data_IF_938393611251
#
_entry.id   IF_938393611251
#
_cell.length_a   1.000
_cell.length_b   1.000
_cell.length_c   1.000
_cell.angle_alpha   90.00
_cell.angle_beta   90.00
_cell.angle_gamma   90.00
#
_symmetry.space_group_name_H-M   'P 1'
#
loop_
_entity.id
_entity.type
_entity.pdbx_description
1 polymer ?
#
# COMPACT_ATOMS: atom_id res chain seq x y z
N UNK A 1 6.89 14.99 7.79
CA UNK A 1 6.13 13.69 7.84
C UNK A 1 4.59 14.32 7.56
N UNK A 2 3.52 13.77 6.84
CA UNK A 2 1.80 14.33 6.95
C UNK A 2 0.99 12.79 6.80
N UNK A 3 0.28 13.16 7.17
CA UNK A 3 -0.82 12.17 7.61
C UNK A 3 -1.78 11.96 6.62
N UNK A 4 -1.97 10.46 6.00
CA UNK A 4 -2.98 10.22 4.82
C UNK A 4 -3.91 8.96 5.62
N UNK A 5 -4.85 8.92 5.02
CA UNK A 5 -6.01 7.29 5.02
C UNK A 5 -6.05 6.48 3.81
N UNK A 6 -6.03 5.53 3.71
CA UNK A 6 -6.10 4.19 2.64
C UNK A 6 -7.84 3.91 2.74
N UNK A 7 -8.11 4.72 1.70
CA UNK A 7 -9.68 4.27 1.36
C UNK A 7 -10.04 2.73 1.73
N UNK A 8 -8.80 2.18 1.55
CA UNK A 8 -9.43 0.24 2.06
C UNK A 8 -10.01 -0.01 3.67
N UNK A 9 -9.13 1.10 4.10
CA UNK A 9 -9.43 1.31 5.74
C UNK A 9 -10.81 1.34 5.97
N UNK A 10 -11.76 1.91 5.50
CA UNK A 10 -13.09 2.07 5.35
C UNK A 10 -13.89 0.72 4.61
N UNK A 11 -13.54 -0.06 4.49
CA UNK A 11 -13.79 -1.35 3.87
C UNK A 11 -15.19 -2.03 4.79
N UNK A 12 -15.17 -1.97 5.59
CA UNK A 12 -16.23 -2.33 6.98
C UNK A 12 -17.70 -1.70 6.70
N UNK A 13 -17.46 -0.44 6.04
CA UNK A 13 -18.21 0.49 5.85
C UNK A 13 -18.85 0.73 4.77
N UNK A 14 -17.52 0.03 3.68
CA UNK A 14 -18.01 0.48 2.14
C UNK A 14 -19.09 -1.16 2.10
N UNK A 15 -18.37 -2.36 2.59
CA UNK A 15 -19.00 -3.55 2.43
C UNK A 15 -20.37 -3.50 3.16
N UNK A 16 -20.33 -2.32 4.12
CA UNK A 16 -22.31 -2.65 4.62
C UNK A 16 -23.09 -1.77 3.99
N UNK A 17 -22.71 -1.26 2.76
CA UNK A 17 -23.26 0.23 2.11
C UNK A 17 -23.56 1.34 2.93
N UNK A 18 -22.68 1.85 4.32
CA UNK A 18 -22.83 2.88 4.94
C UNK A 18 -21.61 3.93 4.43
N UNK A 19 -20.89 3.90 3.51
CA UNK A 19 -20.55 4.75 2.77
C UNK A 19 -19.68 3.99 1.19
N UNK A 20 -19.52 4.92 0.53
CA UNK A 20 -18.88 4.67 -1.00
C UNK A 20 -17.76 5.15 -0.39
N UNK A 21 -16.52 4.50 -1.81
CA UNK A 21 -15.20 5.09 -2.25
C UNK A 21 -15.35 6.89 -1.93
N UNK A 22 -16.07 7.55 -2.46
CA UNK A 22 -16.58 8.96 -2.35
C UNK A 22 -16.71 9.37 -0.98
N UNK A 23 -17.86 8.93 -0.16
CA UNK A 23 -18.15 9.70 0.85
C UNK A 23 -16.47 9.40 1.50
N UNK A 24 -15.40 8.69 1.56
CA UNK A 24 -14.51 7.98 2.65
C UNK A 24 -13.88 9.49 2.25
N UNK A 25 -13.96 10.61 1.41
CA UNK A 25 -12.89 11.50 1.50
C UNK A 25 -13.74 12.57 2.22
N UNK A 26 -15.40 12.88 2.29
CA UNK A 26 -15.63 13.86 3.34
C UNK A 26 -15.04 13.16 5.12
N UNK A 27 -15.72 11.99 5.03
CA UNK A 27 -15.02 10.90 6.54
C UNK A 27 -13.49 11.15 6.74
N UNK A 28 -12.40 11.35 5.42
CA UNK A 28 -11.36 11.24 6.55
C UNK A 28 -10.58 12.77 6.35
N UNK A 29 -11.28 13.87 5.69
CA UNK A 29 -11.46 15.15 6.45
C UNK A 29 -11.79 15.41 7.91
N UNK A 30 -12.92 14.93 8.27
CA UNK A 30 -13.79 14.73 9.34
C UNK A 30 -12.74 14.55 10.92
N UNK A 31 -12.35 13.61 10.57
CA UNK A 31 -11.35 12.57 11.16
C UNK A 31 -9.90 13.35 11.66
N UNK A 32 -9.91 14.56 10.28
CA UNK A 32 -8.17 15.31 10.49
C UNK A 32 -7.27 14.61 10.30
N UNK A 33 -7.47 14.18 8.79
CA UNK A 33 -6.00 13.71 8.20
C UNK A 33 -5.90 14.44 6.86
N UNK A 34 -4.60 14.75 6.37
CA UNK A 34 -4.31 15.73 5.44
C UNK A 34 -3.88 15.73 4.25
N UNK A 35 -4.40 14.08 3.85
CA UNK A 35 -4.63 13.23 2.87
C UNK A 35 -5.61 12.38 2.60
N UNK A 36 -5.92 11.35 1.34
CA UNK A 36 -6.83 10.45 1.37
C UNK A 36 -5.64 9.50 0.14
N UNK A 37 -5.34 8.28 0.03
CA UNK A 37 -5.09 7.36 -0.87
C UNK A 37 -6.03 6.53 -1.09
N UNK A 38 -6.27 6.29 -2.46
CA UNK A 38 -7.16 5.22 -3.31
C UNK A 38 -6.52 4.23 -3.51
N UNK A 39 -7.68 3.05 -3.12
CA UNK A 39 -7.57 1.88 -4.07
C UNK A 39 -8.22 1.70 -4.99
N UNK A 40 -8.32 0.48 -5.54
CA UNK A 40 -9.13 0.57 -7.39
C UNK A 40 -10.03 1.06 -7.09
N UNK A 41 -10.04 1.68 -7.76
CA UNK A 41 -11.60 2.39 -8.26
C UNK A 41 -12.75 1.94 -8.62
N UNK A 42 -13.93 2.02 -7.61
CA UNK A 42 -15.07 1.17 -7.95
C UNK A 42 -16.20 2.23 -8.22
N UNK A 43 -16.69 2.84 -9.31
CA UNK A 43 -17.81 3.77 -9.81
C UNK A 43 -19.06 2.90 -9.44
N UNK A 44 -19.82 3.99 -8.55
CA UNK A 44 -21.16 3.30 -8.10
C UNK A 44 -22.42 3.70 -8.79
N UNK A 45 -21.81 4.95 -9.43
CA UNK A 45 -22.84 5.75 -9.97
C UNK A 45 -22.80 5.88 -11.38
N UNK A 46 -22.22 4.67 -11.85
CA UNK A 46 -22.37 3.93 -13.49
C UNK A 46 -21.80 4.49 -14.27
N UNK A 47 -20.63 5.90 -13.37
CA UNK A 47 -19.58 6.08 -14.28
C UNK A 47 -18.62 5.64 -14.73
N UNK A 48 -17.79 6.09 -15.91
CA UNK A 48 -16.54 5.24 -16.21
C UNK A 48 -15.46 5.78 -15.19
N UNK A 49 -14.37 5.09 -15.10
CA UNK A 49 -13.76 5.08 -14.24
C UNK A 49 -12.43 6.27 -13.98
N UNK A 50 -12.41 6.87 -15.07
CA UNK A 50 -11.76 8.41 -15.88
C UNK A 50 -12.91 9.59 -15.03
N UNK A 51 -14.23 9.20 -15.47
CA UNK A 51 -15.19 10.41 -14.65
C UNK A 51 -15.01 10.50 -13.35
N UNK A 52 -15.36 9.03 -13.16
CA UNK A 52 -15.41 8.87 -10.90
C UNK A 52 -13.78 9.32 -10.36
N UNK A 53 -12.38 8.80 -10.81
CA UNK A 53 -11.18 9.70 -10.87
C UNK A 53 -11.38 10.93 -10.74
N UNK A 54 -11.68 11.77 -11.71
CA UNK A 54 -12.24 13.33 -11.97
C UNK A 54 -13.25 13.98 -10.65
N UNK A 55 -14.32 12.97 -10.26
CA UNK A 55 -14.81 13.25 -9.52
C UNK A 55 -14.49 13.47 -7.96
N UNK A 56 -13.69 12.22 -7.85
CA UNK A 56 -12.60 12.10 -6.36
C UNK A 56 -11.80 13.69 -6.00
N UNK A 57 -11.13 13.40 -7.24
CA UNK A 57 -10.19 14.67 -7.62
C UNK A 57 -11.09 16.19 -6.93
N UNK A 58 -11.99 16.83 -7.81
CA UNK A 58 -12.64 17.60 -7.26
C UNK A 58 -13.15 17.19 -6.32
N UNK A 59 -13.64 16.39 -5.33
CA UNK A 59 -14.22 16.70 -4.05
C UNK A 59 -12.84 16.49 -3.11
N UNK A 60 -11.99 15.71 -3.46
CA UNK A 60 -10.50 15.99 -2.30
C UNK A 60 -10.08 17.52 -2.52
N UNK A 61 -9.94 18.04 -3.02
CA UNK A 61 -9.57 19.22 -3.20
C UNK A 61 -10.95 20.10 -2.38
N UNK A 62 -12.44 20.13 -2.51
CA UNK A 62 -12.92 20.76 -2.12
C UNK A 62 -13.38 20.77 -0.19
N UNK A 63 -12.79 19.39 0.07
CA UNK A 63 -12.70 18.72 1.49
C UNK A 63 -11.26 19.48 1.89
N UNK A 64 -10.03 20.00 1.30
CA UNK A 64 -8.75 20.41 1.74
C UNK A 64 -7.73 19.71 1.78
N UNK A 65 -8.18 17.63 1.44
CA UNK A 65 -7.41 17.00 1.20
C UNK A 65 -6.49 16.83 0.24
N UNK A 66 -5.12 16.64 0.27
CA UNK A 66 -4.14 15.64 -0.84
C UNK A 66 -4.96 14.77 -0.89
N UNK A 67 -4.46 13.58 -2.40
CA UNK A 67 -4.33 12.36 -2.51
C UNK A 67 -3.26 12.24 -2.76
N UNK A 68 -2.52 11.36 -2.35
CA UNK A 68 -1.43 10.71 -1.65
C UNK A 68 -0.74 9.72 -2.20
N UNK A 69 -1.59 8.39 -2.87
CA UNK A 69 -1.32 7.61 -4.08
C UNK A 69 -2.46 7.28 -4.67
N UNK A 70 -2.48 6.29 -5.56
CA UNK A 70 -3.10 5.00 -5.98
C UNK A 70 -2.40 4.19 -5.94
N UNK A 71 -3.79 2.83 -5.98
CA UNK A 71 -2.40 1.92 -5.01
C UNK A 71 -3.71 0.63 -6.10
N UNK A 72 -3.27 -0.20 -6.84
CA UNK A 72 -3.93 -1.05 -7.58
C UNK A 72 -3.47 -2.78 -7.16
N UNK A 73 -4.15 -3.40 -7.44
CA UNK A 73 -3.95 -4.99 -7.16
C UNK A 73 -3.11 -5.59 -8.70
N UNK A 74 -1.75 -5.97 -8.82
CA UNK A 74 -1.82 -6.69 -10.11
C UNK A 74 -0.73 -8.09 -9.77
N UNK A 75 -0.67 -8.79 -11.18
CA UNK A 75 0.19 -9.80 -10.77
C UNK A 75 0.86 -9.83 -12.50
N UNK A 76 2.43 -9.53 -12.52
CA UNK A 76 2.56 -8.68 -13.90
C UNK A 76 3.21 -10.04 -13.70
N UNK A 77 3.71 -11.13 -13.66
CA UNK A 77 3.70 -12.65 -14.15
C UNK A 77 2.51 -13.91 -14.16
N UNK A 78 2.30 -14.10 -15.49
CA UNK A 78 1.08 -14.33 -15.65
C UNK A 78 1.20 -16.57 -16.06
N UNK A 79 0.05 -16.92 -16.59
CA UNK A 79 0.89 -18.54 -16.95
C UNK A 79 1.74 -18.42 -18.63
N UNK A 80 0.80 -17.50 -18.94
CA UNK A 80 1.08 -17.08 -20.69
C UNK A 80 1.91 -15.41 -20.87
N UNK A 81 2.45 -15.61 -21.72
CA UNK A 81 2.98 -14.23 -22.43
C UNK A 81 1.75 -13.27 -22.79
N UNK A 82 0.98 -13.25 -23.38
CA UNK A 82 0.09 -12.84 -23.97
C UNK A 82 -0.97 -12.58 -22.80
N UNK A 83 -1.54 -12.89 -21.24
CA UNK A 83 -1.52 -12.67 -20.33
C UNK A 83 -0.79 -11.35 -19.55
N UNK A 84 0.67 -11.86 -19.50
CA UNK A 84 1.65 -10.92 -18.86
C UNK A 84 1.24 -9.65 -19.45
N UNK A 85 1.36 -9.64 -21.24
CA UNK A 85 1.63 -8.33 -21.48
C UNK A 85 0.14 -7.86 -21.48
N UNK A 86 -1.07 -8.26 -20.99
CA UNK A 86 -2.37 -7.65 -20.74
C UNK A 86 -2.76 -7.05 -19.80
N UNK A 87 -1.66 -7.64 -18.89
CA UNK A 87 -2.04 -7.04 -17.17
C UNK A 87 -1.11 -5.59 -17.19
N UNK A 88 0.36 -5.87 -18.16
CA UNK A 88 1.01 -5.15 -17.93
C UNK A 88 0.49 -3.20 -19.00
N UNK A 89 -0.60 -3.54 -19.89
CA UNK A 89 -1.30 -2.64 -20.96
C UNK A 89 -2.43 -1.84 -19.50
N UNK A 90 -3.08 -3.05 -18.76
CA UNK A 90 -4.23 -2.78 -17.87
C UNK A 90 -3.54 -1.88 -17.05
N UNK A 91 -1.92 -2.51 -16.33
CA UNK A 91 -1.69 -1.14 -15.17
C UNK A 91 -0.72 0.07 -15.58
N UNK A 92 -0.53 0.46 -17.51
CA UNK A 92 -0.38 1.50 -17.75
C UNK A 92 -1.95 2.27 -18.02
N UNK A 93 -2.79 1.38 -18.06
CA UNK A 93 -4.44 2.35 -18.18
C UNK A 93 -4.48 3.05 -16.60
N UNK A 94 -4.36 2.19 -15.75
CA UNK A 94 -3.83 2.53 -14.58
C UNK A 94 -3.09 4.09 -14.08
N UNK A 95 -1.95 3.75 -14.71
CA UNK A 95 -1.33 5.00 -14.38
C UNK A 95 -2.13 6.65 -15.19
N UNK A 96 -2.85 6.24 -16.28
CA UNK A 96 -3.53 7.04 -16.83
C UNK A 96 -4.52 7.93 -16.10
N UNK A 97 -5.11 7.30 -15.13
CA UNK A 97 -6.37 6.91 -13.82
C UNK A 97 -5.54 7.57 -12.59
N UNK A 98 -4.52 7.57 -12.35
CA UNK A 98 -3.82 8.10 -11.43
C UNK A 98 -3.26 9.28 -11.42
N UNK A 99 -2.96 9.75 -12.95
CA UNK A 99 -2.88 11.04 -13.62
C UNK A 99 -3.96 12.32 -13.53
N UNK A 100 -5.55 11.38 -13.96
CA UNK A 100 -6.47 11.83 -13.76
C UNK A 100 -6.86 12.53 -12.61
N UNK A 101 -6.79 11.83 -11.48
CA UNK A 101 -6.84 11.54 -9.84
C UNK A 101 -6.09 12.30 -9.08
N UNK A 102 -4.99 12.91 -10.08
CA UNK A 102 -3.71 13.84 -9.66
C UNK A 102 -2.66 13.41 -8.63
N UNK A 103 -2.93 12.08 -8.13
CA UNK A 103 -1.97 11.08 -7.38
C UNK A 103 -0.26 11.46 -7.64
N UNK A 104 0.14 11.81 -6.96
CA UNK A 104 1.65 11.97 -7.39
C UNK A 104 2.58 10.49 -7.67
N UNK A 105 2.05 9.39 -6.94
CA UNK A 105 2.39 7.86 -7.00
C UNK A 105 1.31 6.70 -7.10
N UNK A 106 1.75 5.69 -8.03
CA UNK A 106 1.05 4.49 -8.04
C UNK A 106 1.92 3.39 -7.45
N UNK A 107 1.11 2.74 -6.40
CA UNK A 107 1.51 1.42 -6.32
C UNK A 107 1.11 0.13 -7.09
N UNK A 108 1.44 -0.55 -7.65
CA UNK A 108 0.87 -1.65 -8.00
C UNK A 108 1.54 -2.43 -7.42
N UNK A 109 0.71 -4.02 -7.23
CA UNK A 109 1.56 -5.55 -6.81
C UNK A 109 2.67 -5.84 -7.44
N UNK A 110 2.80 -6.93 -7.44
CA UNK A 110 4.23 -7.21 -8.19
C UNK A 110 3.77 -8.82 -8.53
N UNK A 111 4.06 -10.24 -7.94
CA UNK A 111 3.61 -11.31 -8.42
C UNK A 111 3.92 -12.12 -7.35
N UNK A 112 2.37 -12.78 -7.49
CA UNK A 112 2.04 -13.66 -6.33
C UNK A 112 2.53 -15.79 -6.61
N UNK A 113 3.21 -15.69 -7.08
CA UNK A 113 3.91 -16.79 -7.06
C UNK A 113 3.03 -18.02 -8.21
N UNK A 114 2.99 -17.37 -9.65
CA UNK A 114 2.02 -18.23 -10.19
C UNK A 114 3.41 -19.78 -10.95
N UNK A 115 2.07 -20.95 -11.19
CA UNK A 115 2.85 -22.01 -11.18
C UNK A 115 4.11 -21.52 -12.09
N UNK A 116 4.89 -20.57 -13.43
CA UNK A 116 5.54 -20.36 -14.46
C UNK A 116 7.04 -20.72 -13.68
N UNK A 117 7.10 -19.85 -12.47
CA UNK A 117 8.05 -20.19 -11.65
C UNK A 117 8.34 -21.16 -10.48
N UNK A 118 9.69 -21.44 -10.62
CA UNK A 118 9.46 -22.41 -8.97
C UNK A 118 10.27 -22.25 -8.10
N UNK A 119 10.67 -20.83 -8.00
CA UNK A 119 11.32 -19.59 -7.16
C UNK A 119 11.31 -18.48 -7.51
N UNK A 120 11.65 -17.62 -6.38
CA UNK A 120 11.28 -15.76 -7.06
C UNK A 120 12.97 -15.58 -7.60
N UNK A 121 13.98 -15.88 -7.24
CA UNK A 121 15.01 -15.67 -8.17
C UNK A 121 14.87 -16.18 -9.49
N UNK A 122 14.38 -17.21 -10.27
CA UNK A 122 14.27 -17.44 -11.28
C UNK A 122 12.77 -16.60 -12.10
N UNK A 123 12.00 -16.21 -11.31
CA UNK A 123 11.20 -15.07 -11.39
C UNK A 123 11.49 -13.30 -11.90
N UNK A 124 12.62 -12.63 -11.10
CA UNK A 124 13.19 -11.68 -10.95
C UNK A 124 13.51 -10.97 -12.25
N UNK A 125 14.42 -11.53 -13.40
CA UNK A 125 14.79 -11.03 -14.54
C UNK A 125 13.39 -10.35 -15.25
N UNK A 126 12.18 -11.43 -15.42
CA UNK A 126 11.07 -10.92 -16.19
C UNK A 126 10.47 -9.90 -15.13
N UNK A 127 9.94 -10.03 -14.51
CA UNK A 127 9.70 -9.41 -13.32
C UNK A 127 10.28 -7.54 -13.20
N UNK A 128 11.14 -7.89 -13.45
CA UNK A 128 12.04 -6.49 -13.06
C UNK A 128 11.88 -5.90 -14.83
N UNK A 129 11.66 -6.56 -15.42
CA UNK A 129 11.81 -6.11 -16.98
C UNK A 129 10.38 -5.77 -16.89
N UNK A 130 9.34 -6.16 -16.44
CA UNK A 130 8.19 -5.74 -16.71
C UNK A 130 7.34 -4.82 -15.74
N UNK A 131 8.38 -4.34 -14.63
CA UNK A 131 8.07 -3.33 -13.91
C UNK A 131 9.06 -1.87 -14.05
N UNK A 132 9.92 -2.27 -14.82
CA UNK A 132 11.19 -1.02 -16.03
C UNK A 132 10.15 -0.62 -16.84
N UNK A 133 9.22 -1.07 -17.52
CA UNK A 133 8.33 -1.03 -18.47
C UNK A 133 7.07 -0.10 -17.99
N UNK A 134 6.57 -0.78 -17.12
CA UNK A 134 5.59 0.47 -16.18
C UNK A 134 6.03 1.75 -16.03
N UNK A 135 7.16 1.10 -14.96
CA UNK A 135 7.89 2.76 -14.57
C UNK A 135 8.44 3.73 -15.69
N UNK A 136 9.36 3.34 -16.99
CA UNK A 136 8.90 4.04 -18.01
C UNK A 136 7.31 5.05 -18.83
N UNK A 137 6.65 4.20 -18.24
CA UNK A 137 5.19 4.93 -18.86
C UNK A 137 4.99 5.75 -17.90
N UNK A 138 5.30 5.46 -16.50
CA UNK A 138 4.47 6.19 -15.33
C UNK A 138 5.29 7.25 -15.84
N UNK A 139 6.88 7.58 -16.17
CA UNK A 139 7.62 8.39 -16.00
C UNK A 139 7.16 9.60 -16.90
N UNK A 140 6.60 9.07 -18.20
CA UNK A 140 5.77 9.63 -19.61
C UNK A 140 5.23 10.36 -18.91
N UNK A 141 4.27 10.01 -17.93
CA UNK A 141 3.38 10.56 -17.71
C UNK A 141 2.79 11.76 -16.40
N UNK A 142 4.41 11.64 -15.54
CA UNK A 142 4.65 12.39 -14.22
C UNK A 142 4.10 11.69 -13.32
N UNK A 143 3.60 10.57 -13.33
CA UNK A 143 3.80 9.68 -12.01
C UNK A 143 4.66 8.53 -11.80
N UNK A 144 5.29 8.74 -10.39
CA UNK A 144 6.55 7.55 -9.82
C UNK A 144 5.35 6.79 -9.85
N UNK A 145 5.83 5.23 -9.72
CA UNK A 145 5.58 3.80 -9.63
C UNK A 145 6.01 3.14 -8.67
N UNK A 146 5.60 2.39 -7.46
CA UNK A 146 6.09 1.52 -6.62
C UNK A 146 5.24 0.25 -6.56
N UNK A 147 6.31 -0.83 -6.07
CA UNK A 147 5.56 -1.95 -5.44
C UNK A 147 5.75 -1.70 -4.25
N UNK A 148 4.80 -2.47 -3.59
CA UNK A 148 4.55 -3.09 -1.63
C UNK A 148 5.49 -4.18 -1.56
N UNK A 149 5.84 -4.42 0.03
CA UNK A 149 6.48 -5.35 0.38
C UNK A 149 4.94 -6.18 0.69
N UNK A 150 4.04 -7.04 -0.59
CA UNK A 150 2.81 -7.90 -0.06
C UNK A 150 2.87 -9.11 -0.84
N UNK A 151 2.03 -9.61 -0.62
CA UNK A 151 1.73 -11.35 -1.64
C UNK A 151 2.86 -12.41 -1.07
N UNK A 152 3.45 -12.55 0.15
CA UNK A 152 4.50 -13.34 0.90
C UNK A 152 5.51 -13.84 -0.50
N UNK A 153 5.02 -13.49 -1.78
CA UNK A 153 6.36 -14.02 -2.56
C UNK A 153 7.62 -12.45 -2.73
N UNK A 154 6.97 -11.54 -3.07
CA UNK A 154 7.51 -10.39 -3.34
C UNK A 154 7.52 -9.35 -1.58
N UNK A 155 7.51 -10.12 -0.53
CA UNK A 155 7.19 -9.20 0.79
C UNK A 155 8.64 -9.28 1.87
N UNK A 156 9.39 -9.97 1.69
CA UNK A 156 10.36 -9.71 2.79
C UNK A 156 11.06 -8.67 1.90
N UNK A 157 12.04 -7.59 2.74
CA UNK A 157 13.01 -7.01 2.68
C UNK A 157 13.89 -7.13 1.85
N UNK A 158 14.56 -8.53 1.79
CA UNK A 158 15.78 -8.69 0.86
C UNK A 158 14.68 -8.78 -0.49
N UNK A 159 13.87 -9.23 -0.54
CA UNK A 159 13.55 -9.76 -2.07
C UNK A 159 12.85 -8.35 -2.71
N UNK A 160 12.57 -7.35 -1.99
CA UNK A 160 11.94 -6.28 -2.65
C UNK A 160 12.62 -4.84 -3.05
N UNK A 161 14.00 -5.31 -2.00
CA UNK A 161 15.13 -4.44 -2.16
C UNK A 161 16.09 -5.27 -3.65
N UNK A 162 15.95 -6.58 -3.83
CA UNK A 162 16.47 -7.09 -5.23
C UNK A 162 16.16 -6.84 -6.08
N UNK A 163 14.31 -6.90 -6.19
CA UNK A 163 13.43 -6.45 -7.21
C UNK A 163 13.86 -4.65 -7.36
N UNK A 164 13.84 -3.54 -6.91
CA UNK A 164 14.29 -2.32 -7.06
C UNK A 164 16.05 -2.43 -7.17
N UNK A 165 16.88 -3.08 -7.49
CA UNK A 165 17.90 -3.10 -7.74
C UNK A 165 17.81 -3.85 -9.14
N UNK A 166 17.53 -4.83 -9.26
CA UNK A 166 17.22 -5.07 -10.91
C UNK A 166 16.35 -4.13 -11.67
N UNK A 167 15.36 -3.51 -11.34
CA UNK A 167 14.13 -2.53 -12.02
C UNK A 167 15.15 -1.67 -12.14
N UNK A 168 16.43 -1.21 -11.28
CA UNK A 168 17.23 0.18 -11.38
C UNK A 168 17.00 0.89 -12.38
N UNK A 169 15.51 1.70 -12.53
CA UNK A 169 15.04 2.88 -12.71
C UNK A 169 14.52 4.00 -11.95
N UNK A 170 14.82 5.23 -11.97
CA UNK A 170 14.92 6.51 -10.95
C UNK A 170 13.13 6.69 -10.94
N UNK A 171 12.51 6.60 -11.64
CA UNK A 171 10.91 6.45 -11.29
C UNK A 171 10.47 5.12 -10.68
N UNK A 172 11.13 4.45 -9.97
CA UNK A 172 10.60 3.28 -9.59
C UNK A 172 11.16 3.28 -8.32
N UNK A 173 10.43 3.11 -7.08
CA UNK A 173 10.49 3.10 -5.22
C UNK A 173 9.87 1.94 -5.22
N UNK A 174 9.67 2.17 -3.66
CA UNK A 174 8.83 1.35 -2.96
C UNK A 174 7.77 1.72 -2.23
N UNK A 175 6.58 1.38 -1.58
CA UNK A 175 5.49 1.72 -1.24
C UNK A 175 5.98 0.68 0.40
N UNK A 176 6.40 1.02 1.23
CA UNK A 176 6.84 0.68 2.69
C UNK A 176 5.80 0.23 3.65
N UNK A 177 5.39 -0.90 3.60
CA UNK A 177 4.46 -0.97 4.75
C UNK A 177 4.98 -1.99 6.02
N UNK A 178 4.76 -1.11 6.75
CA UNK A 178 5.91 -1.61 8.13
C UNK A 178 4.79 -2.78 8.78
N UNK A 179 3.54 -2.89 8.73
CA UNK A 179 3.16 -4.45 9.24
C UNK A 179 3.36 -5.73 8.42
N UNK A 180 3.38 -4.99 7.05
CA UNK A 180 3.51 -6.42 5.92
C UNK A 180 4.57 -7.63 6.28
N UNK A 181 5.83 -6.65 7.09
CA UNK A 181 7.34 -7.50 6.74
C UNK A 181 6.79 -8.31 8.02
N UNK A 182 5.56 -8.22 8.79
CA UNK A 182 4.96 -9.32 10.22
C UNK A 182 4.64 -10.62 9.20
N UNK A 183 4.05 -10.50 8.17
CA UNK A 183 3.07 -11.70 7.16
C UNK A 183 4.70 -12.23 6.51
N UNK A 184 5.51 -12.30 6.97
CA UNK A 184 6.49 -13.18 6.29
C UNK A 184 7.80 -13.34 7.31
N UNK A 185 6.91 -12.99 8.50
CA UNK A 185 7.63 -13.35 9.70
C UNK A 185 9.18 -12.18 10.05
N UNK A 186 9.29 -11.51 9.60
CA UNK A 186 10.40 -10.86 9.13
C UNK A 186 10.33 -9.81 10.81
N UNK A 187 11.05 -8.80 11.40
CA UNK A 187 11.20 -7.73 11.86
C UNK A 187 11.13 -6.92 11.65
N UNK A 188 9.74 -5.96 11.86
CA UNK A 188 9.50 -4.94 10.81
C UNK A 188 10.84 -3.66 10.77
N UNK A 189 11.17 -3.23 12.18
CA UNK A 189 12.61 -2.62 12.16
C UNK A 189 13.43 -2.48 11.35
N UNK A 190 14.02 -3.87 11.28
CA UNK A 190 15.09 -4.59 10.60
C UNK A 190 14.56 -4.62 9.17
N UNK A 191 13.53 -5.10 8.89
CA UNK A 191 12.79 -4.60 7.35
C UNK A 191 13.09 -3.40 6.84
N UNK A 192 12.50 -2.50 7.52
CA UNK A 192 12.34 -0.85 7.33
C UNK A 192 13.71 -0.41 7.00
N UNK A 193 14.72 -0.73 8.20
CA UNK A 193 15.74 -0.07 7.91
C UNK A 193 16.61 -0.57 6.40
N UNK A 194 16.61 -1.54 5.98
CA UNK A 194 16.76 -1.98 4.69
C UNK A 194 16.19 -0.99 3.93
N UNK A 195 15.06 -1.38 3.72
CA UNK A 195 14.18 -0.88 2.29
C UNK A 195 13.97 0.91 2.63
N UNK A 196 14.39 1.68 3.61
CA UNK A 196 13.75 2.77 4.00
C UNK A 196 14.43 3.91 3.02
N UNK A 197 15.50 3.48 2.15
CA UNK A 197 16.47 4.25 1.34
C UNK A 197 15.41 4.78 -0.29
N UNK A 198 14.72 3.53 -0.15
CA UNK A 198 14.01 3.63 -1.50
C UNK A 198 12.76 3.87 -1.68
N UNK A 199 12.00 4.32 -0.12
CA UNK A 199 10.94 4.63 -0.19
C UNK A 199 9.93 6.12 -0.75
N UNK A 200 9.12 5.68 -1.61
CA UNK A 200 8.20 6.59 -1.97
C UNK A 200 7.25 7.06 -1.08
N UNK A 201 6.22 6.42 -0.90
CA UNK A 201 5.51 5.87 0.47
C UNK A 201 5.63 5.07 1.21
N UNK A 202 4.78 5.16 2.28
CA UNK A 202 4.69 4.09 3.21
C UNK A 202 3.39 4.25 3.60
N UNK A 203 2.96 3.28 4.11
CA UNK A 203 1.52 2.37 4.95
C UNK A 203 2.27 2.39 6.44
N UNK A 204 1.38 3.01 7.51
CA UNK A 204 1.71 2.65 9.06
C UNK A 204 0.69 1.33 9.20
N UNK A 205 0.78 0.10 8.93
CA UNK A 205 -0.57 -0.89 9.51
C UNK A 205 0.31 -1.87 10.98
N UNK A 206 -0.59 -2.01 11.50
CA UNK A 206 0.07 -3.20 12.65
C UNK A 206 -1.06 -4.06 13.08
N UNK A 207 -0.40 -5.13 13.59
CA UNK A 207 -0.63 -6.70 13.83
C UNK A 207 -0.31 -7.25 15.11
N UNK A 208 -1.27 -7.37 15.81
CA UNK A 208 -0.69 -8.52 16.95
C UNK A 208 -0.57 -9.98 16.17
N UNK A 209 0.68 -10.13 16.91
CA UNK A 209 1.25 -11.89 16.51
C UNK A 209 0.61 -12.54 17.68
N UNK A 210 0.52 -13.69 17.19
CA UNK A 210 -0.04 -15.09 18.06
C UNK A 210 0.90 -16.14 17.60
N UNK A 211 1.62 -17.06 18.26
CA UNK A 211 2.27 -18.25 17.77
C UNK A 211 1.60 -19.58 17.14
N UNK A 212 2.29 -20.43 16.80
CA UNK A 212 1.90 -21.43 15.86
C UNK A 212 0.57 -21.84 17.14
N UNK A 213 -0.04 -22.93 16.67
CA UNK A 213 -0.88 -23.01 17.84
C UNK A 213 -2.03 -22.79 18.01
N UNK A 214 -2.08 -21.67 18.48
CA UNK A 214 -3.16 -20.61 18.99
C UNK A 214 -4.45 -20.63 18.17
N UNK A 215 -5.65 -21.27 18.86
CA UNK A 215 -6.70 -21.50 18.07
C UNK A 215 -7.37 -20.19 17.41
N UNK A 216 -7.89 -20.86 15.71
CA UNK A 216 -8.08 -19.77 14.97
C UNK A 216 -9.16 -18.69 15.62
N UNK A 217 -8.45 -17.32 15.42
CA UNK A 217 -9.01 -16.22 15.91
C UNK A 217 -9.67 -15.48 14.40
N UNK A 218 -10.85 -14.93 15.11
CA UNK A 218 -11.64 -14.49 13.79
C UNK A 218 -11.09 -12.88 13.21
N UNK A 219 -11.05 -13.46 11.52
CA UNK A 219 -9.96 -12.27 10.74
C UNK A 219 -8.32 -11.92 11.22
N UNK A 220 -8.02 -13.54 11.49
CA UNK A 220 -6.66 -13.74 11.60
C UNK A 220 -6.38 -14.04 10.42
N UNK A 221 -5.02 -13.71 9.80
CA UNK A 221 -4.15 -14.27 8.38
C UNK A 221 -2.89 -15.14 9.12
N UNK A 222 -2.78 -16.21 8.19
CA UNK A 222 -1.30 -16.69 8.57
C UNK A 222 -0.33 -16.03 8.55
N UNK A 223 1.10 -15.96 8.96
CA UNK A 223 2.01 -15.43 8.92
C UNK A 223 2.88 -16.56 7.42
N UNK A 224 4.07 -16.69 7.03
CA UNK A 224 4.70 -17.77 6.13
C UNK A 224 5.33 -18.94 7.20
N UNK A 225 5.53 -18.64 8.57
CA UNK A 225 5.83 -19.65 9.28
C UNK A 225 4.49 -20.46 10.07
N UNK A 226 3.40 -19.79 10.09
CA UNK A 226 2.27 -20.25 10.05
C UNK A 226 1.99 -19.93 11.70
N UNK A 227 2.72 -18.71 12.58
CA UNK A 227 1.93 -17.85 13.18
C UNK A 227 0.65 -16.94 12.28
N UNK A 228 -0.42 -16.71 13.70
CA UNK A 228 -1.34 -15.95 13.35
C UNK A 228 -0.96 -14.20 13.65
N UNK A 229 -1.62 -13.51 12.74
CA UNK A 229 -1.60 -12.07 12.90
C UNK A 229 -3.34 -11.40 12.98
N UNK A 230 -3.52 -10.67 14.21
CA UNK A 230 -5.15 -10.16 14.10
C UNK A 230 -4.60 -8.64 13.70
N UNK A 231 -5.08 -8.27 13.33
CA UNK A 231 -5.04 -6.54 12.68
C UNK A 231 -5.51 -5.48 13.69
N UNK A 232 -4.27 -4.48 14.05
CA UNK A 232 -4.85 -3.93 15.31
C UNK A 232 -4.83 -2.49 15.02
N UNK A 233 -5.37 -1.69 15.91
CA UNK A 233 -5.20 -0.05 15.84
C UNK A 233 -4.05 0.39 15.66
N UNK A 234 -3.45 0.82 14.46
CA UNK A 234 -1.90 1.57 14.38
C UNK A 234 -1.51 2.05 16.09
N UNK A 235 -0.19 1.85 16.12
CA UNK A 235 0.45 1.99 17.29
C UNK A 235 0.07 1.43 18.71
N UNK A 236 -0.82 0.12 18.48
CA UNK A 236 -1.55 -0.50 19.72
C UNK A 236 -1.13 -2.58 19.43
N UNK A 237 -0.50 -2.38 18.18
CA UNK A 237 0.49 -3.75 18.16
C UNK A 237 1.37 -4.46 18.14
N UNK A 238 2.01 -5.11 17.56
CA UNK A 238 3.54 -5.51 17.63
C UNK A 238 4.38 -4.17 17.08
N UNK A 239 3.85 -4.31 16.15
CA UNK A 239 4.98 -3.17 15.12
C UNK A 239 5.63 -1.87 15.91
N UNK A 240 6.31 -1.61 16.10
CA UNK A 240 7.51 -0.58 16.63
C UNK A 240 7.48 0.95 15.89
N UNK A 241 6.06 1.43 16.04
CA UNK A 241 6.07 2.54 15.02
C UNK A 241 7.01 3.49 15.08
N UNK A 242 7.03 4.25 15.90
CA UNK A 242 8.20 5.29 16.75
C UNK A 242 9.33 4.91 16.03
N UNK A 243 9.60 3.35 16.20
CA UNK A 243 11.24 3.09 15.39
C UNK A 243 11.35 3.12 14.08
N UNK A 244 10.22 3.07 13.58
CA UNK A 244 10.38 2.13 12.03
C UNK A 244 9.89 3.62 11.34
N UNK A 245 9.37 4.85 12.02
CA UNK A 245 9.29 6.57 11.62
C UNK A 245 10.46 6.82 11.11
N UNK A 246 11.45 6.82 12.66
CA UNK A 246 12.63 7.26 12.67
C UNK A 246 13.38 6.97 12.15
N UNK A 247 13.24 5.73 11.51
CA UNK A 247 14.09 4.81 11.09
C UNK A 247 14.20 5.68 9.44
N UNK A 248 13.16 5.63 8.60
CA UNK A 248 12.61 6.31 7.60
C UNK A 248 12.90 7.59 7.60
N UNK A 249 12.97 8.44 8.45
CA UNK A 249 13.07 9.89 9.12
C UNK A 249 14.64 9.80 8.91
N UNK A 250 15.64 9.29 9.14
CA UNK A 250 16.96 9.27 9.21
C UNK A 250 17.61 8.58 7.60
N UNK A 251 16.76 7.89 7.21
CA UNK A 251 16.66 8.04 5.59
C UNK A 251 16.24 8.59 4.75
N UNK A 252 16.14 9.87 5.02
CA UNK A 252 15.76 10.95 4.26
C UNK A 252 14.34 11.17 3.85
N UNK A 253 13.01 10.22 4.54
CA UNK A 253 12.34 10.36 3.57
C UNK A 253 10.87 11.12 5.04
N UNK A 254 10.39 12.41 4.17
CA UNK A 254 9.79 13.02 4.95
C UNK A 254 8.54 12.98 4.00
N UNK A 255 7.74 12.03 3.47
CA UNK A 255 6.53 12.26 2.69
C UNK A 255 5.22 11.94 3.92
N UNK A 256 4.40 11.13 2.79
CA UNK A 256 3.18 10.72 3.32
C UNK A 256 3.46 9.72 4.19
N UNK A 257 2.66 9.82 5.54
CA UNK A 257 2.55 8.39 5.94
C UNK A 257 0.65 7.97 5.84
N UNK A 258 0.48 6.75 5.44
CA UNK A 258 -0.58 6.56 5.27
C UNK A 258 -0.92 5.92 6.41
N UNK A 259 -2.18 6.02 6.69
CA UNK A 259 -2.65 4.64 7.78
C UNK A 259 -3.65 3.81 6.83
N UNK A 260 -3.26 2.44 7.48
CA UNK A 260 -4.19 1.27 6.66
C UNK A 260 -4.35 -0.04 7.47
N UNK A 261 -5.92 -0.05 8.15
CA UNK A 261 -6.18 -0.69 8.65
C UNK A 261 -7.34 -1.68 8.42
N UNK A 262 -6.46 -3.54 9.09
CA UNK A 262 -7.38 -4.82 8.77
C UNK A 262 -8.03 -4.99 10.01
N UNK A 263 -8.20 -4.41 11.18
CA UNK A 263 -8.88 -4.90 11.76
C UNK A 263 -10.05 -5.13 12.14
N UNK A 264 -10.82 -5.55 13.56
CA UNK A 264 -11.95 -6.22 13.31
C UNK A 264 -12.69 -5.11 14.42
N UNK A 265 -12.58 -3.85 15.15
CA UNK A 265 -12.64 -3.04 15.46
C UNK A 265 -13.43 -2.25 14.74
N UNK A 266 -14.55 -1.15 14.97
CA UNK A 266 -14.98 -0.58 13.88
C UNK A 266 -14.36 0.62 13.59
N UNK A 267 -14.63 0.38 12.04
CA UNK A 267 -13.30 1.24 11.20
C UNK A 267 -12.65 3.06 11.34
N UNK A 268 -14.19 3.53 11.84
CA UNK A 268 -14.13 5.03 12.00
C UNK A 268 -13.51 5.08 13.06
N UNK A 269 -13.47 4.18 14.06
CA UNK A 269 -13.24 4.43 15.71
C UNK A 269 -11.43 4.08 15.89
N UNK A 270 -11.47 3.11 15.07
CA UNK A 270 -10.02 2.35 14.96
C UNK A 270 -9.12 3.78 14.05
N UNK A 271 -9.38 4.40 12.91
CA UNK A 271 -8.82 5.13 12.41
C UNK A 271 -8.85 6.57 13.54
N UNK A 272 -9.65 6.91 14.18
CA UNK A 272 -9.50 7.80 14.94
C UNK A 272 -8.46 7.77 15.99
N UNK A 273 -8.34 6.64 16.79
CA UNK A 273 -7.67 6.30 17.59
C UNK A 273 -5.99 6.07 17.08
N UNK A 274 -5.79 5.75 16.15
CA UNK A 274 -4.87 5.22 14.98
C UNK A 274 -4.31 6.25 14.59
N UNK A 275 -4.92 7.38 13.85
CA UNK A 275 -4.38 8.81 13.67
C UNK A 275 -3.73 9.62 14.98
N UNK A 276 -4.39 9.39 15.65
CA UNK A 276 -4.24 9.95 17.21
C UNK A 276 -2.61 9.59 17.51
N UNK A 277 -2.88 8.34 17.89
CA UNK A 277 -1.11 7.59 17.85
C UNK A 277 -0.28 8.03 16.85
N UNK A 278 -0.37 8.34 15.72
CA UNK A 278 0.36 8.22 14.51
C UNK A 278 1.06 9.42 14.49
N UNK A 279 0.01 10.57 14.87
CA UNK A 279 0.58 11.79 15.13
C UNK A 279 1.48 12.29 16.22
N UNK A 280 1.30 11.17 17.24
CA UNK A 280 1.94 11.72 18.38
C UNK A 280 3.49 11.18 17.70
N UNK A 281 3.49 9.74 17.39
CA UNK A 281 4.74 9.13 16.86
C UNK A 281 5.82 9.95 16.17
N UNK A 282 4.86 10.83 15.38
CA UNK A 282 5.40 11.92 14.12
C UNK A 282 5.38 13.00 15.06
N UNK A 283 5.61 13.24 16.26
CA UNK A 283 6.20 14.76 16.83
C UNK A 283 6.91 13.73 17.92
N UNK A 284 7.19 12.70 17.65
CA UNK A 284 8.46 12.46 18.92
C UNK A 284 9.99 11.95 17.69
N UNK A 285 9.78 12.20 16.69
CA UNK A 285 10.94 11.61 15.68
C UNK A 285 11.72 13.13 14.98
#
# INVERSE_FOLDING_TARGET
MYTSVSSYSFAQYIRAGKLTQFDCIAKAAELGFDAIEFIDLEPHDGSSEAEYAKKLADEAARCGLKISAYTIGACLIKDTEEETRAEIERVKAKIDIAAILGAPVMRHDAYFGQKKYRSFDLSLPELAANIREISEYGKSKGIKTMIENHGYICQDSDRVERIFNAVNHENFGLLVDMGNFMCVDEDPALAVSRVAPYAFHVHAKDFVKYPYGTSTLSGSIPTRGQARLVGAVCGTGDVPLERCLAILKNAGYDGCVTLEYEGSMDCVAALELGLSNLKTAISRI
#
